data_IF_851869219052
#
_entry.id   IF_851869219052
#
_cell.length_a   1.000
_cell.length_b   1.000
_cell.length_c   1.000
_cell.angle_alpha   90.00
_cell.angle_beta   90.00
_cell.angle_gamma   90.00
#
_symmetry.space_group_name_H-M   'P 1'
#
loop_
_entity.id
_entity.type
_entity.pdbx_description
1 polymer ?
#
# COMPACT_ATOMS: atom_id res chain seq x y z
N UNK A 1 6.57 -8.32 -3.76
CA UNK A 1 7.17 -7.99 -4.92
C UNK A 1 7.37 -7.67 -5.91
N UNK A 2 7.98 -6.35 -6.65
CA UNK A 2 8.03 -5.04 -7.36
C UNK A 2 6.76 -5.74 -8.68
N UNK A 3 6.18 -4.92 -9.46
CA UNK A 3 5.28 -4.87 -10.61
C UNK A 3 5.74 -5.59 -11.52
N UNK A 4 6.83 -4.74 -12.09
CA UNK A 4 7.77 -5.32 -12.89
C UNK A 4 8.28 -7.13 -13.04
N UNK A 5 7.95 -7.42 -12.15
CA UNK A 5 8.55 -8.74 -11.93
C UNK A 5 7.60 -9.98 -11.51
N UNK A 6 5.99 -9.18 -11.75
CA UNK A 6 5.18 -10.30 -12.08
C UNK A 6 4.80 -10.65 -13.14
N UNK A 7 4.53 -11.99 -13.24
CA UNK A 7 3.63 -12.96 -14.30
C UNK A 7 2.22 -13.10 -13.85
N UNK A 8 1.27 -12.94 -15.15
CA UNK A 8 0.59 -13.93 -14.58
C UNK A 8 -0.77 -13.72 -13.46
N UNK A 9 -0.63 -12.21 -13.64
CA UNK A 9 -1.07 -11.57 -12.48
C UNK A 9 -1.92 -11.04 -12.90
N UNK A 10 -3.40 -10.21 -12.14
CA UNK A 10 -4.63 -9.52 -12.49
C UNK A 10 -3.92 -8.38 -11.66
N UNK A 11 -4.04 -7.01 -12.36
CA UNK A 11 -3.73 -6.32 -12.05
C UNK A 11 -5.35 -5.36 -11.44
N UNK A 12 -5.12 -4.85 -10.32
CA UNK A 12 -6.63 -3.89 -10.10
C UNK A 12 -6.27 -2.41 -10.02
N UNK A 13 -4.94 -2.07 -10.36
CA UNK A 13 -4.48 -0.65 -11.22
C UNK A 13 -5.35 -0.12 -12.79
N UNK A 14 -5.37 0.47 -12.97
CA UNK A 14 -5.74 1.31 -14.40
C UNK A 14 -4.60 1.11 -15.28
N UNK A 15 -5.22 1.32 -16.43
CA UNK A 15 -3.80 1.06 -17.14
C UNK A 15 -3.14 3.13 -17.26
N UNK A 16 -3.68 4.00 -16.64
CA UNK A 16 -3.40 5.55 -16.71
C UNK A 16 -2.22 5.24 -15.19
N UNK A 17 -2.96 4.73 -14.15
CA UNK A 17 -2.22 4.51 -13.19
C UNK A 17 -0.78 3.28 -13.27
N UNK A 18 -0.83 2.92 -14.22
CA UNK A 18 0.16 1.83 -14.85
C UNK A 18 1.50 2.88 -15.19
N UNK A 19 0.78 3.25 -16.46
CA UNK A 19 1.47 4.16 -17.60
C UNK A 19 2.48 5.18 -16.56
N UNK A 20 1.14 5.87 -15.90
CA UNK A 20 2.11 7.32 -14.92
C UNK A 20 3.25 6.59 -14.11
N UNK A 21 2.99 5.48 -13.56
CA UNK A 21 4.53 4.90 -12.59
C UNK A 21 5.26 4.27 -13.39
N UNK A 22 5.18 3.41 -14.64
CA UNK A 22 6.00 3.19 -15.67
C UNK A 22 7.08 4.58 -16.29
N UNK A 23 6.31 5.41 -16.64
CA UNK A 23 7.11 6.47 -16.72
C UNK A 23 8.02 7.00 -15.69
N UNK A 24 7.83 6.55 -14.83
CA UNK A 24 8.70 7.07 -13.52
C UNK A 24 9.58 6.14 -13.06
N UNK A 25 10.09 4.94 -13.29
CA UNK A 25 10.35 3.89 -12.82
C UNK A 25 9.84 3.11 -11.57
N UNK A 26 8.71 3.10 -11.14
CA UNK A 26 8.13 2.78 -9.98
C UNK A 26 7.66 1.90 -10.29
N UNK A 27 7.32 0.95 -10.75
CA UNK A 27 6.78 -0.60 -10.83
C UNK A 27 8.32 -1.58 -10.60
N UNK A 28 9.29 -0.80 -10.73
CA UNK A 28 10.62 -1.41 -9.80
C UNK A 28 10.35 -1.57 -8.49
N UNK A 29 9.23 -0.85 -7.70
CA UNK A 29 9.12 -0.69 -6.34
C UNK A 29 8.09 -1.43 -5.90
N UNK A 30 8.16 -1.97 -4.74
CA UNK A 30 6.94 -2.58 -3.88
C UNK A 30 6.12 -1.08 -3.19
N UNK A 31 5.22 -0.55 -3.39
CA UNK A 31 4.53 0.42 -2.72
C UNK A 31 3.72 0.15 -1.43
N UNK A 32 3.68 1.12 -0.06
CA UNK A 32 3.44 0.39 1.11
C UNK A 32 2.83 1.76 1.09
N UNK A 33 1.35 2.20 1.54
CA UNK A 33 0.39 3.47 1.95
C UNK A 33 0.74 3.20 3.12
N UNK A 34 1.01 4.56 4.07
CA UNK A 34 0.40 4.65 5.68
C UNK A 34 -0.38 4.77 5.93
N UNK A 35 -1.36 4.36 5.50
CA UNK A 35 -2.35 4.03 5.95
C UNK A 35 -3.56 3.29 5.47
N UNK A 36 -4.58 2.68 6.18
CA UNK A 36 -6.04 1.94 4.94
C UNK A 36 -7.30 2.40 4.75
N UNK A 37 -7.87 2.14 3.57
CA UNK A 37 -8.64 2.87 3.09
C UNK A 37 -8.28 4.61 2.55
N UNK A 38 -7.12 4.52 2.02
CA UNK A 38 -6.92 5.92 1.03
C UNK A 38 -7.70 5.83 -0.24
N UNK A 39 -7.48 6.84 -0.92
CA UNK A 39 -8.53 7.16 -2.24
C UNK A 39 -8.21 5.69 -3.21
N UNK A 40 -7.36 5.20 -3.32
CA UNK A 40 -6.79 3.76 -4.25
C UNK A 40 -7.60 2.74 -3.76
N UNK A 41 -7.85 2.33 -2.24
CA UNK A 41 -7.53 1.48 -2.00
C UNK A 41 -9.61 1.14 -1.79
N UNK A 42 -9.98 2.58 -1.68
CA UNK A 42 -11.60 2.80 -1.51
C UNK A 42 -12.08 2.82 -2.82
N UNK A 43 -11.60 3.03 -3.91
CA UNK A 43 -11.53 2.54 -5.01
C UNK A 43 -12.13 1.36 -5.72
N UNK A 44 -10.35 0.37 -5.62
CA UNK A 44 -10.60 -1.01 -5.83
C UNK A 44 -11.82 -1.58 -5.17
N UNK A 45 -11.62 -1.47 -3.85
CA UNK A 45 -12.76 -2.44 -2.98
C UNK A 45 -14.28 -1.97 -3.79
N UNK A 46 -14.86 -0.41 -4.02
CA UNK A 46 -16.00 -0.41 -4.41
C UNK A 46 -16.41 -0.98 -5.79
N UNK A 47 -15.00 -1.25 -6.50
CA UNK A 47 -15.23 -1.59 -8.09
C UNK A 47 -15.12 -3.42 -7.65
N UNK A 48 -14.68 -4.63 -7.02
CA UNK A 48 -14.73 -5.11 -6.63
C UNK A 48 -15.56 -5.62 -5.52
N UNK A 49 -16.54 -5.69 -5.43
CA UNK A 49 -17.90 -5.52 -4.10
C UNK A 49 -17.73 -7.16 -3.67
N UNK A 50 -17.38 -8.09 -4.48
CA UNK A 50 -17.57 -9.66 -4.20
C UNK A 50 -15.91 -10.76 -4.05
N UNK A 51 -14.82 -9.62 -3.97
CA UNK A 51 -13.46 -9.97 -3.72
C UNK A 51 -13.16 -9.49 -2.28
N UNK A 52 -12.70 -10.65 -1.54
CA UNK A 52 -12.13 -10.34 -0.16
C UNK A 52 -10.56 -9.65 -0.29
N UNK A 53 -10.65 -8.69 0.47
CA UNK A 53 -9.15 -8.02 0.72
C UNK A 53 -8.59 -8.29 1.75
N UNK A 54 -7.17 -7.70 1.81
CA UNK A 54 -6.04 -8.57 2.76
C UNK A 54 -5.16 -7.25 2.67
N UNK A 55 -4.54 -6.86 3.89
CA UNK A 55 -3.89 -5.74 4.09
C UNK A 55 -2.99 -6.15 4.88
N UNK A 56 -1.33 -6.81 3.75
CA UNK A 56 -0.22 -6.27 4.65
C UNK A 56 0.02 -5.04 5.10
N UNK A 57 0.61 -5.67 6.51
CA UNK A 57 1.57 -4.38 7.30
C UNK A 57 2.98 -4.93 7.44
N UNK A 58 3.89 -3.90 7.44
CA UNK A 58 5.24 -3.90 7.80
C UNK A 58 5.80 -2.74 9.02
N UNK A 59 6.57 -2.75 9.48
CA UNK A 59 7.22 -2.11 10.69
C UNK A 59 7.92 -1.29 9.73
N UNK A 60 7.65 0.11 10.38
CA UNK A 60 8.13 1.75 9.99
C UNK A 60 9.78 1.40 10.11
N UNK A 61 10.30 0.65 10.83
CA UNK A 61 11.58 0.19 11.03
C UNK A 61 12.08 -0.47 10.17
N UNK A 62 11.97 -1.67 9.50
CA UNK A 62 11.96 -1.91 8.18
C UNK A 62 12.08 -1.61 7.16
N UNK A 63 11.46 -0.43 7.06
CA UNK A 63 11.43 0.53 5.77
C UNK A 63 12.96 1.50 6.22
N UNK A 64 12.86 1.94 6.78
CA UNK A 64 14.02 2.68 7.31
C UNK A 64 15.59 1.56 7.81
N UNK A 65 15.34 0.56 7.92
CA UNK A 65 16.63 0.12 7.91
C UNK A 65 17.28 -0.59 7.13
N UNK A 66 16.26 -0.76 5.74
CA UNK A 66 16.08 -1.56 4.67
C UNK A 66 16.45 -0.46 3.11
N UNK A 67 16.26 0.89 3.49
CA UNK A 67 16.99 1.89 2.60
C UNK A 67 16.03 2.30 2.16
N UNK A 68 14.78 1.81 2.38
CA UNK A 68 13.34 2.60 1.32
C UNK A 68 12.75 3.68 1.47
N UNK A 69 12.13 4.08 0.12
CA UNK A 69 12.58 5.19 0.03
C UNK A 69 10.98 5.51 -0.15
N UNK A 70 10.62 7.13 0.22
CA UNK A 70 9.33 7.89 0.44
C UNK A 70 9.57 9.18 -0.40
N UNK A 71 7.85 8.55 -1.03
CA UNK A 71 7.27 9.85 -1.64
C UNK A 71 5.99 10.69 -0.54
N UNK A 72 6.09 11.77 -0.64
CA UNK A 72 5.38 12.43 0.22
C UNK A 72 3.88 12.68 -0.10
N UNK A 73 3.70 12.41 -1.34
CA UNK A 73 2.22 12.76 -2.05
C UNK A 73 1.79 12.11 -3.16
N UNK A 74 1.39 12.12 -3.80
CA UNK A 74 0.43 11.04 -5.17
C UNK A 74 2.01 11.63 -6.27
N UNK A 75 2.13 10.37 -6.55
CA UNK A 75 3.31 10.46 -7.81
C UNK A 75 3.10 10.65 -8.59
N UNK A 76 1.47 10.88 -9.07
CA UNK A 76 1.59 11.35 -10.71
C UNK A 76 -0.08 12.85 -10.56
N UNK A 77 0.73 13.33 -9.21
CA UNK A 77 -0.45 14.77 -8.86
C UNK A 77 0.17 15.58 -10.35
N UNK A 78 1.32 15.58 -11.30
CA UNK A 78 1.05 16.71 -12.20
C UNK A 78 2.56 17.28 -11.42
N UNK A 79 2.97 17.27 -10.34
CA UNK A 79 4.19 17.80 -9.95
C UNK A 79 5.72 16.83 -9.94
N UNK A 80 6.79 17.19 -10.08
CA UNK A 80 7.67 16.85 -10.09
C UNK A 80 8.06 15.54 -9.10
N UNK A 81 7.83 14.10 -9.41
CA UNK A 81 8.05 13.09 -8.38
C UNK A 81 9.39 13.34 -6.84
N UNK A 82 9.04 13.66 -6.31
CA UNK A 82 9.71 13.36 -5.38
C UNK A 82 10.14 11.74 -4.15
N UNK A 83 11.42 11.72 -4.93
CA UNK A 83 11.79 10.39 -4.84
C UNK A 83 12.58 10.51 -3.52
N UNK A 84 12.26 10.25 -2.29
CA UNK A 84 13.17 10.95 -1.07
C UNK A 84 14.11 9.66 -0.40
N UNK A 85 15.12 9.74 0.40
CA UNK A 85 15.70 9.00 1.46
C UNK A 85 14.48 9.02 2.27
N UNK A 86 14.71 7.55 3.21
CA UNK A 86 13.56 7.24 4.39
C UNK A 86 13.17 8.72 5.10
N UNK A 87 14.20 9.15 6.03
CA UNK A 87 14.39 9.96 7.07
C UNK A 87 13.50 11.06 6.16
N UNK A 88 14.34 11.91 5.76
CA UNK A 88 14.09 13.28 4.72
C UNK A 88 12.36 12.76 4.46
N UNK A 89 12.08 11.94 3.60
CA UNK A 89 10.57 11.37 2.98
C UNK A 89 9.75 11.72 3.86
N UNK A 90 9.93 10.87 4.78
CA UNK A 90 8.99 11.18 6.44
C UNK A 90 8.71 12.44 6.88
N UNK A 91 9.57 13.09 6.58
CA UNK A 91 9.76 14.42 7.21
C UNK A 91 8.77 15.77 6.73
N UNK A 92 9.25 15.26 5.00
CA UNK A 92 8.21 16.13 3.99
C UNK A 92 6.93 15.71 3.77
N UNK A 93 6.14 14.45 4.49
CA UNK A 93 4.38 13.93 4.04
C UNK A 93 4.12 15.18 5.28
N UNK A 94 2.98 15.87 4.05
CA UNK A 94 1.80 17.01 5.26
C UNK A 94 1.32 15.84 6.11
N UNK A 95 1.71 15.62 7.29
CA UNK A 95 0.72 14.50 8.31
C UNK A 95 -0.62 15.31 8.46
N UNK A 96 -0.31 16.90 8.82
CA UNK A 96 -1.58 17.47 9.25
C UNK A 96 -2.47 16.84 8.27
N UNK A 97 -2.21 17.45 6.71
CA UNK A 97 -3.14 17.64 6.24
C UNK A 97 -3.73 15.68 5.22
N UNK A 98 -2.22 14.91 5.55
CA UNK A 98 -2.76 13.57 5.34
C UNK A 98 -4.00 13.49 6.78
N UNK A 99 -3.80 13.59 7.91
CA UNK A 99 -4.80 13.12 8.49
C UNK A 99 -5.85 13.54 8.44
N UNK A 100 -6.33 14.70 7.87
CA UNK A 100 -7.93 15.01 7.71
C UNK A 100 -8.85 14.02 7.13
N UNK A 101 -8.41 13.70 6.48
CA UNK A 101 -8.88 12.33 5.37
C UNK A 101 -9.95 12.87 4.56
N UNK A 102 -9.83 14.25 3.95
CA UNK A 102 -10.75 15.01 3.23
C UNK A 102 -10.49 14.78 1.36
N UNK A 103 -11.37 14.02 1.20
CA UNK A 103 -11.02 13.10 -0.20
C UNK A 103 -12.02 14.16 -1.29
N UNK A 104 -12.70 15.35 -0.86
CA UNK A 104 -12.88 16.18 -1.72
C UNK A 104 -12.12 17.27 -1.54
N UNK A 105 -10.75 17.05 -1.45
CA UNK A 105 -9.70 18.52 -0.93
C UNK A 105 -8.77 17.54 -2.43
N UNK A 106 -8.07 18.20 -3.28
CA UNK A 106 -7.29 17.31 -4.10
C UNK A 106 -5.95 17.27 -3.31
N UNK A 107 -5.07 18.36 -2.66
CA UNK A 107 -4.21 17.92 -1.91
C UNK A 107 -4.08 17.08 -0.90
N UNK A 108 -5.37 16.85 0.12
CA UNK A 108 -5.65 16.06 0.71
C UNK A 108 -6.06 14.86 0.37
N UNK A 109 -6.53 14.27 -0.71
CA UNK A 109 -6.28 13.26 -1.94
C UNK A 109 -4.93 13.23 -1.82
N UNK A 110 -3.94 13.99 -2.86
CA UNK A 110 -2.60 14.04 -3.19
C UNK A 110 -1.92 13.34 -1.74
N UNK A 111 -1.38 13.90 -1.03
CA UNK A 111 -0.92 13.40 0.58
C UNK A 111 -1.82 12.32 0.89
N UNK A 112 -2.88 11.88 0.69
CA UNK A 112 -3.43 10.80 1.46
C UNK A 112 -2.37 9.28 0.27
N UNK A 113 -1.92 9.78 -0.85
CA UNK A 113 -1.58 9.06 -1.51
C UNK A 113 -0.15 8.56 -1.59
N UNK A 114 0.94 9.08 -0.38
CA UNK A 114 2.36 8.89 0.02
C UNK A 114 2.39 7.46 0.19
N UNK A 115 3.88 7.40 -0.64
CA UNK A 115 4.26 5.80 -0.27
C UNK A 115 5.34 5.30 -0.06
N UNK A 116 5.60 4.77 0.89
CA UNK A 116 7.20 4.30 1.03
C UNK A 116 7.18 3.11 0.12
N UNK A 117 8.36 3.35 -0.33
CA UNK A 117 8.84 2.16 -1.46
C UNK A 117 10.12 1.18 -1.25
N UNK A 118 9.67 -0.01 -1.01
CA UNK A 118 10.72 -1.18 -0.85
C UNK A 118 11.07 -1.24 -2.69
N UNK A 119 12.64 -0.94 -2.72
CA UNK A 119 13.18 -1.39 -3.87
C UNK A 119 13.41 -2.93 -4.26
N UNK A 120 12.92 -3.29 -3.70
CA UNK A 120 13.10 -5.22 -3.78
C UNK A 120 12.09 -5.54 -3.38
N UNK A 121 11.58 -6.85 -3.66
CA UNK A 121 10.40 -8.20 -2.85
C UNK A 121 11.12 -7.86 -1.40
N UNK A 122 9.79 -7.55 -0.75
CA UNK A 122 9.91 -7.54 0.63
C UNK A 122 8.71 -9.07 0.56
N UNK A 123 10.15 -9.45 1.61
CA UNK A 123 9.87 -11.54 2.29
C UNK A 123 9.04 -11.44 3.23
N UNK A 124 8.22 -12.55 3.09
CA UNK A 124 7.16 -12.90 4.07
C UNK A 124 7.51 -12.37 5.71
N UNK A 125 8.38 -12.99 6.13
CA UNK A 125 9.38 -12.71 7.28
C UNK A 125 9.69 -11.71 8.15
N UNK A 126 9.45 -10.41 6.87
CA UNK A 126 9.25 -8.89 7.47
C UNK A 126 7.88 -8.79 7.50
N UNK A 127 6.73 -9.37 6.97
CA UNK A 127 5.13 -8.81 7.52
C UNK A 127 5.11 -8.92 8.56
N UNK A 128 4.30 -7.77 9.15
CA UNK A 128 4.01 -7.95 11.16
C UNK A 128 2.41 -8.34 11.46
N UNK A 129 1.54 -7.86 10.58
CA UNK A 129 0.18 -8.51 10.97
C UNK A 129 -0.33 -8.57 9.58
N UNK A 130 -1.19 -8.98 9.00
CA UNK A 130 -2.30 -9.06 8.31
C UNK A 130 -3.27 -8.42 8.68
N UNK A 131 -4.04 -7.84 8.27
CA UNK A 131 -5.73 -7.18 8.67
C UNK A 131 -7.12 -7.39 7.62
N UNK A 132 -7.58 -8.09 7.79
CA UNK A 132 -9.18 -8.59 7.22
C UNK A 132 -10.43 -8.00 7.25
N UNK A 133 -11.21 -7.99 6.79
CA UNK A 133 -13.02 -7.27 6.74
C UNK A 133 -13.13 -7.85 8.02
N UNK A 134 -13.65 -9.74 7.77
CA UNK A 134 -14.13 -10.77 8.61
C UNK A 134 -13.30 -11.24 9.50
N UNK A 135 -14.25 -12.45 10.09
CA UNK A 135 -13.82 -13.50 10.35
C UNK A 135 -13.65 -14.32 9.54
N UNK A 136 -14.29 -14.84 8.92
CA UNK A 136 -15.03 -15.56 7.69
C UNK A 136 -13.31 -15.67 6.87
N UNK A 137 -13.63 -14.03 6.20
CA UNK A 137 -11.97 -14.02 5.66
C UNK A 137 -10.42 -14.58 6.42
N UNK A 138 -10.43 -14.22 7.81
CA UNK A 138 -9.67 -14.24 8.84
C UNK A 138 -9.31 -15.94 8.71
N UNK A 139 -10.19 -16.74 8.97
CA UNK A 139 -10.70 -18.18 8.44
C UNK A 139 -9.81 -18.85 7.48
N UNK A 140 -10.39 -17.83 6.40
CA UNK A 140 -9.20 -18.68 4.82
C UNK A 140 -8.28 -18.10 4.92
N UNK A 141 -7.97 -16.76 5.38
CA UNK A 141 -6.47 -16.56 5.17
C UNK A 141 -5.20 -17.07 5.82
N UNK A 142 -5.97 -17.93 7.57
CA UNK A 142 -5.12 -18.33 8.22
C UNK A 142 -4.81 -20.05 7.67
N UNK A 143 -5.68 -20.43 6.82
CA UNK A 143 -5.41 -21.61 6.14
C UNK A 143 -4.68 -21.45 4.82
N UNK A 144 -4.31 -20.59 4.17
CA UNK A 144 -3.32 -20.40 3.84
C UNK A 144 -2.31 -20.26 3.98
N UNK A 145 -2.06 -19.35 5.12
CA UNK A 145 -1.06 -19.43 5.64
C UNK A 145 -0.50 -20.64 6.72
N UNK A 146 -1.33 -21.84 6.56
CA UNK A 146 -1.04 -22.57 7.43
C UNK A 146 -0.67 -23.44 6.30
N UNK A 147 -1.37 -23.80 5.14
CA UNK A 147 -0.88 -24.63 4.25
C UNK A 147 0.70 -24.33 3.26
N UNK A 148 1.25 -22.83 3.79
CA UNK A 148 2.60 -22.62 3.22
C UNK A 148 3.47 -22.77 4.30
N UNK A 149 3.13 -22.72 5.59
CA UNK A 149 3.92 -22.71 6.89
C UNK A 149 4.48 -21.59 7.12
N UNK A 150 3.54 -20.61 6.96
CA UNK A 150 3.99 -19.01 6.99
C UNK A 150 2.98 -18.65 8.65
N UNK A 151 3.85 -18.58 9.60
CA UNK A 151 3.09 -17.34 10.96
C UNK A 151 3.02 -15.91 10.78
N UNK A 152 2.04 -15.40 10.46
CA UNK A 152 1.88 -14.21 10.76
C UNK A 152 0.58 -14.18 11.14
N UNK A 153 0.50 -13.06 12.13
CA UNK A 153 -1.16 -12.69 13.20
C UNK A 153 -2.10 -11.98 11.97
N UNK A 154 -3.08 -12.83 12.21
CA UNK A 154 -3.96 -12.42 11.44
C UNK A 154 -5.48 -11.55 12.19
N UNK A 155 -5.92 -10.10 11.88
CA UNK A 155 -6.72 -9.63 12.78
C UNK A 155 -7.70 -8.97 11.72
N UNK A 156 -8.92 -9.25 12.77
CA UNK A 156 -9.98 -8.21 11.85
C UNK A 156 -10.52 -7.22 12.47
N UNK A 157 -10.48 -6.04 11.42
CA UNK A 157 -10.44 -5.06 11.94
C UNK A 157 -11.68 -4.02 10.41
N UNK A 158 -12.25 -4.48 10.86
CA UNK A 158 -13.85 -3.71 9.96
C UNK A 158 -13.60 -2.55 9.46
N UNK A 159 -12.66 -1.71 10.06
CA UNK A 159 -12.78 -0.12 10.39
C UNK A 159 -11.64 0.07 9.17
N UNK A 160 -11.00 -0.81 9.06
CA UNK A 160 -9.49 -0.97 7.21
C UNK A 160 -10.29 -1.06 5.93
N UNK A 161 -11.40 -1.31 6.25
CA UNK A 161 -12.04 -1.52 4.55
C UNK A 161 -13.64 -0.69 4.87
N UNK A 162 -13.83 -0.86 3.11
CA UNK A 162 -14.91 0.18 3.18
C UNK A 162 -16.08 -1.11 3.59
N UNK A 163 -17.25 -0.23 3.61
CA UNK A 163 -18.36 -0.82 4.61
C UNK A 163 -19.89 -0.82 2.78
#
# INVERSE_FOLDING_TARGET
>A
MPRAQLHNFIDVADHEILGGRAAHGLEHYVPFHFFAKNPFDGKVQKDNPLIDFVLISVHRNTASENGWRVIPRHPLANQKLELLEYAEGMKSIDWEMMNLRDYHNAESRSVCMAECLSPTTVPVNVFFKLFVSSEDVKQNVEMILRDHNVEIEVLVNQKMFIR
#
